data_IF_322466374835
#
_entry.id   IF_322466374835
#
_cell.length_a   1.000
_cell.length_b   1.000
_cell.length_c   1.000
_cell.angle_alpha   90.00
_cell.angle_beta   90.00
_cell.angle_gamma   90.00
#
_symmetry.space_group_name_H-M   'P 1'
#
loop_
_entity.id
_entity.type
_entity.pdbx_description
1 polymer ?
#
# COMPACT_ATOMS: atom_id res chain seq x y z
N UNK A 1 25.63 -41.80 -0.28
CA UNK A 1 24.20 -42.13 -0.53
C UNK A 1 22.99 -41.68 -0.13
N UNK A 2 23.30 -40.65 1.20
CA UNK A 2 22.15 -39.48 1.05
C UNK A 2 21.17 -38.88 0.58
N UNK A 3 21.37 -38.57 -1.10
CA UNK A 3 20.83 -37.92 -1.72
C UNK A 3 19.60 -37.96 -2.19
N UNK A 4 19.72 -39.44 -2.49
CA UNK A 4 18.37 -40.66 -3.21
C UNK A 4 16.99 -39.82 -2.42
N UNK A 5 17.04 -40.04 -1.49
CA UNK A 5 15.86 -39.97 -0.01
C UNK A 5 14.89 -38.77 -0.10
N UNK A 6 15.49 -37.79 -0.49
CA UNK A 6 15.19 -36.22 -0.03
C UNK A 6 14.67 -35.89 -0.99
N UNK A 7 15.33 -36.21 -2.54
CA UNK A 7 14.74 -36.12 -3.71
C UNK A 7 13.20 -36.55 -4.06
N UNK A 8 12.70 -37.96 -3.57
CA UNK A 8 11.58 -38.39 -4.09
C UNK A 8 10.75 -38.35 -2.72
N UNK A 9 11.18 -37.97 -1.70
CA UNK A 9 10.09 -36.84 -0.86
C UNK A 9 9.76 -35.62 -1.31
N UNK A 10 10.15 -34.57 -1.94
CA UNK A 10 10.04 -33.58 -2.14
C UNK A 10 9.19 -33.64 -3.60
N UNK A 11 9.64 -34.60 -4.68
CA UNK A 11 8.82 -35.15 -5.50
C UNK A 11 7.24 -35.44 -4.49
N UNK A 12 6.83 -36.24 -3.96
CA UNK A 12 5.75 -36.89 -3.35
C UNK A 12 4.97 -34.97 -2.93
N UNK A 13 5.38 -34.51 -2.30
CA UNK A 13 5.21 -33.20 -1.43
C UNK A 13 4.70 -32.18 -2.41
N UNK A 14 5.00 -31.89 -3.64
CA UNK A 14 4.67 -31.20 -4.69
C UNK A 14 3.36 -32.30 -5.81
N UNK A 15 3.57 -33.23 -5.81
CA UNK A 15 2.43 -34.25 -6.41
C UNK A 15 1.05 -34.03 -5.26
N UNK A 16 1.33 -34.04 -3.89
CA UNK A 16 0.85 -33.85 -3.18
C UNK A 16 -0.34 -32.67 -3.25
N UNK A 17 0.96 -31.38 -3.23
CA UNK A 17 0.53 -30.12 -3.22
C UNK A 17 -0.57 -29.94 -4.37
N UNK A 18 0.34 -30.31 -5.34
CA UNK A 18 -0.69 -30.21 -6.78
C UNK A 18 -1.92 -30.97 -6.94
N UNK A 19 -2.19 -31.94 -6.52
CA UNK A 19 -3.63 -32.78 -6.36
C UNK A 19 -4.87 -31.96 -5.04
N UNK A 20 -3.64 -31.79 -3.99
CA UNK A 20 -4.96 -30.88 -2.93
C UNK A 20 -5.52 -29.54 -3.55
N UNK A 21 -4.25 -28.79 -4.63
CA UNK A 21 -4.50 -27.22 -5.05
C UNK A 21 -5.85 -27.80 -6.12
N UNK A 22 -6.01 -28.61 -7.23
CA UNK A 22 -6.83 -29.06 -8.00
C UNK A 22 -8.31 -29.34 -7.53
N UNK A 23 -8.21 -30.29 -6.29
CA UNK A 23 -9.18 -30.86 -5.69
C UNK A 23 -9.88 -28.94 -4.59
N UNK A 24 -9.33 -28.20 -4.52
CA UNK A 24 -9.87 -27.03 -3.56
C UNK A 24 -10.12 -26.28 -4.20
N UNK A 25 -9.29 -26.36 -5.96
CA UNK A 25 -10.57 -25.39 -7.01
C UNK A 25 -11.99 -25.07 -7.35
N UNK A 26 -12.51 -26.33 -7.00
CA UNK A 26 -13.89 -26.36 -6.88
C UNK A 26 -14.84 -26.15 -5.50
N UNK A 27 -14.18 -25.91 -4.54
CA UNK A 27 -14.26 -25.25 -3.41
C UNK A 27 -14.75 -23.76 -3.42
N UNK A 28 -15.63 -22.93 -3.53
CA UNK A 28 -15.82 -21.44 -3.06
C UNK A 28 -15.49 -21.15 -1.78
N UNK A 29 -14.64 -19.94 -1.51
CA UNK A 29 -14.30 -19.43 -0.56
C UNK A 29 -12.89 -19.77 0.39
N UNK A 30 -13.00 -20.73 1.34
CA UNK A 30 -12.05 -21.71 2.18
C UNK A 30 -11.47 -22.24 0.95
N UNK A 31 -11.55 -22.98 -0.05
CA UNK A 31 -10.76 -23.10 -1.21
C UNK A 31 -9.54 -22.36 -1.29
N UNK A 32 -9.48 -20.81 -1.36
CA UNK A 32 -8.87 -20.01 -1.83
C UNK A 32 -7.91 -19.54 -0.65
N UNK A 33 -8.03 -19.73 0.51
CA UNK A 33 -6.83 -19.59 1.32
C UNK A 33 -6.39 -20.77 1.68
N UNK A 34 -6.63 -22.28 1.48
CA UNK A 34 -5.95 -23.22 1.33
C UNK A 34 -5.07 -23.17 -0.06
N UNK A 35 -5.73 -23.31 -1.37
CA UNK A 35 -4.68 -22.47 -2.61
C UNK A 35 -3.59 -21.65 -1.96
N UNK A 36 -4.03 -20.47 -1.64
CA UNK A 36 -2.93 -19.50 -1.36
C UNK A 36 -1.74 -19.37 -0.59
N UNK A 37 -1.99 -20.79 0.75
CA UNK A 37 -1.53 -21.63 1.33
C UNK A 37 -0.06 -22.92 0.70
N UNK A 38 -0.75 -23.17 0.06
CA UNK A 38 0.23 -24.18 -0.71
C UNK A 38 0.68 -23.45 -1.81
N UNK A 39 0.47 -23.28 -2.44
CA UNK A 39 0.85 -22.46 -3.65
C UNK A 39 2.21 -21.33 -2.73
N UNK A 40 1.64 -21.16 -1.44
CA UNK A 40 2.94 -20.26 -0.90
C UNK A 40 4.00 -20.69 -0.22
N UNK A 41 3.85 -22.33 -0.24
CA UNK A 41 4.93 -23.22 0.18
C UNK A 41 5.57 -24.20 -0.76
N UNK A 42 4.64 -24.27 -2.13
CA UNK A 42 5.34 -24.70 -3.83
C UNK A 42 6.48 -23.62 -3.86
N UNK A 43 6.09 -22.22 -3.55
CA UNK A 43 6.82 -21.13 -4.11
C UNK A 43 8.74 -21.29 -2.91
N UNK A 44 8.11 -21.22 -2.01
CA UNK A 44 9.47 -20.56 -1.36
C UNK A 44 9.90 -22.06 -0.58
N UNK A 45 9.50 -23.50 -0.84
CA UNK A 45 10.37 -24.45 -0.84
C UNK A 45 10.97 -24.94 -1.81
N UNK A 46 10.63 -24.36 -3.35
CA UNK A 46 10.68 -24.46 -4.66
C UNK A 46 10.34 -25.48 -4.98
N UNK A 47 9.76 -25.84 -4.75
CA UNK A 47 9.13 -27.74 -5.11
C UNK A 47 8.93 -27.94 -6.46
N UNK A 48 8.40 -26.45 -6.82
CA UNK A 48 7.71 -26.72 -8.55
C UNK A 48 9.53 -27.04 -9.72
N UNK A 49 10.29 -27.21 -9.07
CA UNK A 49 11.71 -27.69 -9.51
C UNK A 49 11.54 -29.28 -9.95
N UNK A 50 10.95 -29.81 -8.67
CA UNK A 50 10.75 -31.46 -8.80
C UNK A 50 10.67 -31.60 -9.79
N UNK A 51 9.23 -30.63 -10.14
CA UNK A 51 8.17 -31.08 -11.57
C UNK A 51 9.17 -30.75 -12.75
N UNK A 52 9.91 -30.64 -13.09
CA UNK A 52 10.84 -29.64 -13.82
C UNK A 52 10.19 -28.59 -14.69
N UNK A 53 9.84 -27.88 -13.95
CA UNK A 53 9.09 -26.65 -14.32
C UNK A 53 10.35 -25.82 -14.65
N UNK A 54 10.62 -24.62 -15.57
CA UNK A 54 11.32 -23.62 -15.43
C UNK A 54 11.25 -22.43 -14.86
N UNK A 55 10.22 -22.32 -13.72
CA UNK A 55 9.85 -21.32 -12.98
C UNK A 55 8.56 -21.82 -12.42
N UNK A 56 7.91 -21.10 -11.07
CA UNK A 56 6.88 -20.89 -10.84
C UNK A 56 5.89 -20.83 -11.31
N UNK A 57 5.88 -19.85 -12.47
CA UNK A 57 4.52 -19.51 -12.87
C UNK A 57 4.04 -20.50 -14.28
N UNK A 58 5.44 -21.19 -14.77
CA UNK A 58 4.92 -22.22 -15.64
C UNK A 58 4.28 -23.14 -14.52
N UNK A 59 5.16 -23.54 -13.63
CA UNK A 59 4.18 -24.38 -12.94
C UNK A 59 2.42 -24.34 -12.75
N UNK A 60 2.03 -22.89 -12.49
CA UNK A 60 1.13 -22.96 -11.58
C UNK A 60 0.14 -22.53 -13.17
N UNK A 61 0.53 -22.18 -14.26
CA UNK A 61 0.15 -22.64 -15.58
C UNK A 61 -0.54 -23.76 -16.10
N UNK A 62 0.76 -24.46 -16.32
CA UNK A 62 0.67 -26.24 -16.66
C UNK A 62 0.11 -27.05 -15.88
N UNK A 63 0.51 -27.32 -14.75
CA UNK A 63 0.42 -28.10 -13.43
C UNK A 63 -0.89 -27.96 -12.92
N UNK A 64 -1.18 -26.47 -12.29
CA UNK A 64 -2.41 -26.17 -11.15
C UNK A 64 -3.18 -25.75 -12.21
N UNK A 65 -2.98 -25.61 -14.03
CA UNK A 65 -4.22 -25.11 -14.73
C UNK A 65 -4.92 -23.40 -13.70
N UNK A 66 -4.47 -22.55 -13.48
CA UNK A 66 -4.54 -21.58 -12.78
C UNK A 66 -3.64 -20.05 -13.52
N UNK A 67 -4.52 -18.48 -13.28
CA UNK A 67 -3.73 -17.89 -13.77
C UNK A 67 -2.25 -17.17 -13.07
N UNK A 68 -1.70 -17.11 -13.32
CA UNK A 68 -0.52 -16.15 -12.72
C UNK A 68 -1.25 -15.14 -11.78
N UNK A 69 -2.11 -14.00 -11.98
CA UNK A 69 -2.58 -12.89 -11.22
C UNK A 69 -3.82 -13.84 -10.13
N UNK A 70 -4.34 -14.87 -10.18
CA UNK A 70 -4.91 -15.27 -8.87
C UNK A 70 -4.04 -16.39 -8.13
N UNK A 71 -3.39 -17.08 -8.73
CA UNK A 71 -2.36 -17.25 -7.83
C UNK A 71 -1.14 -16.63 -6.99
N UNK A 72 -1.12 -15.26 -7.27
CA UNK A 72 -0.40 -14.08 -6.27
C UNK A 72 -1.37 -13.67 -5.71
N UNK A 73 -2.61 -13.32 -6.07
CA UNK A 73 -3.46 -13.22 -5.29
C UNK A 73 -3.73 -13.50 -3.99
N UNK A 74 -4.51 -15.18 -4.33
CA UNK A 74 -4.39 -16.34 -3.31
C UNK A 74 -3.18 -16.18 -2.07
N UNK A 75 -1.95 -16.37 -2.85
CA UNK A 75 -0.90 -16.13 -1.78
C UNK A 75 -0.96 -15.20 -0.86
N UNK A 76 -1.07 -13.96 -1.77
CA UNK A 76 -1.11 -12.94 -0.98
C UNK A 76 -2.20 -12.53 0.37
N UNK A 77 -3.28 -13.11 0.03
CA UNK A 77 -4.41 -13.13 1.08
C UNK A 77 -4.03 -14.04 2.18
N UNK A 78 -4.18 -15.29 1.68
CA UNK A 78 -3.32 -16.26 3.04
C UNK A 78 -1.97 -15.89 3.64
N UNK A 79 -1.39 -14.87 3.47
CA UNK A 79 -0.15 -14.57 4.43
C UNK A 79 -0.53 -13.11 4.92
N UNK A 80 -2.02 -12.49 4.66
CA UNK A 80 -2.48 -11.82 5.77
C UNK A 80 -3.53 -12.10 6.65
N UNK A 81 -4.36 -13.04 6.06
CA UNK A 81 -5.61 -13.21 6.57
C UNK A 81 -5.63 -14.75 7.17
N UNK A 82 -6.58 -15.45 7.27
CA UNK A 82 -6.90 -16.64 8.27
C UNK A 82 -8.22 -16.97 7.31
N UNK A 83 -8.30 -18.44 7.39
CA UNK A 83 -9.43 -19.06 6.49
C UNK A 83 -10.73 -18.54 6.43
N UNK A 84 -11.15 -18.00 7.86
CA UNK A 84 -12.23 -17.54 8.32
C UNK A 84 -12.47 -16.07 7.83
N UNK A 85 -11.56 -15.08 7.76
CA UNK A 85 -11.89 -14.21 7.10
C UNK A 85 -11.49 -14.11 5.72
N UNK A 86 -11.17 -14.91 5.21
CA UNK A 86 -11.05 -15.26 3.69
C UNK A 86 -12.37 -15.96 3.22
N UNK A 87 -12.85 -17.11 3.84
CA UNK A 87 -14.81 -16.92 3.59
C UNK A 87 -15.20 -16.40 3.69
N UNK A 88 -15.03 -15.12 4.77
CA UNK A 88 -16.04 -13.83 5.07
C UNK A 88 -16.32 -13.34 3.93
N UNK A 89 -15.31 -12.69 3.29
CA UNK A 89 -15.18 -11.09 2.53
C UNK A 89 -15.05 -11.88 1.39
N UNK A 90 -14.01 -12.81 1.01
CA UNK A 90 -14.01 -13.55 -0.68
C UNK A 90 -12.68 -12.57 -1.15
N UNK A 91 -12.11 -13.54 -1.84
CA UNK A 91 -10.84 -13.31 -2.78
C UNK A 91 -10.48 -11.32 -2.81
N UNK A 92 -11.84 -11.07 -3.73
CA UNK A 92 -11.74 -9.66 -4.71
C UNK A 92 -11.51 -8.55 -3.45
N UNK A 93 -12.48 -8.77 -2.20
CA UNK A 93 -12.73 -7.73 -1.12
C UNK A 93 -11.53 -7.93 -0.33
N UNK A 94 -10.78 -9.22 0.09
CA UNK A 94 -9.27 -8.84 0.74
C UNK A 94 -8.49 -7.98 -0.17
N UNK A 95 -8.41 -8.63 -1.41
CA UNK A 95 -7.28 -8.25 -2.35
C UNK A 95 -7.12 -6.55 -2.30
N UNK A 96 -8.95 -5.87 -2.74
CA UNK A 96 -8.69 -4.82 -2.38
C UNK A 96 -7.93 -3.85 -1.03
N UNK A 97 -8.27 -4.56 0.14
CA UNK A 97 -8.22 -4.37 1.26
C UNK A 97 -6.78 -4.59 1.58
N UNK A 98 -5.93 -5.20 1.22
CA UNK A 98 -4.44 -5.37 0.99
C UNK A 98 -4.13 -3.96 0.39
N UNK A 99 -4.28 -3.70 -0.99
CA UNK A 99 -4.24 -2.88 -1.40
C UNK A 99 -4.63 -1.47 -0.90
N UNK A 100 -5.25 -1.38 -0.23
CA UNK A 100 -5.45 -0.04 0.67
C UNK A 100 -4.50 0.44 2.19
N UNK A 101 -4.23 -0.82 2.35
CA UNK A 101 -3.26 -1.28 3.24
C UNK A 101 -1.85 -0.35 2.59
N UNK A 102 -1.21 -1.08 1.53
CA UNK A 102 -0.43 -0.52 0.85
C UNK A 102 -0.56 1.14 0.66
N UNK A 103 -0.86 1.52 0.24
CA UNK A 103 -1.32 2.88 0.17
C UNK A 103 -1.30 4.03 1.16
N UNK A 104 -1.91 3.42 2.24
CA UNK A 104 -2.19 4.39 3.64
C UNK A 104 -0.19 4.33 3.95
N UNK A 105 -0.68 5.37 4.78
CA UNK A 105 1.08 6.00 5.47
C UNK A 105 0.91 5.55 6.34
N UNK A 106 -0.05 4.75 7.31
CA UNK A 106 0.23 4.69 8.91
C UNK A 106 0.68 2.88 8.99
N UNK A 107 1.77 2.66 9.50
CA UNK A 107 2.48 1.19 10.27
C UNK A 107 1.14 0.48 10.57
N UNK A 108 -0.15 0.05 9.64
CA UNK A 108 -1.61 -0.48 10.02
C UNK A 108 -1.28 -2.36 9.50
N UNK A 109 -0.90 -2.73 10.36
CA UNK A 109 -0.96 -4.27 10.26
C UNK A 109 -2.60 -5.03 9.23
N UNK A 110 -2.11 -5.85 8.47
CA UNK A 110 -3.65 -6.67 8.05
C UNK A 110 -4.39 -6.77 9.04
N UNK A 111 -3.94 -7.05 10.70
CA UNK A 111 -5.02 -7.56 11.40
C UNK A 111 -5.66 -6.33 11.85
N UNK A 112 -5.22 -5.39 11.47
CA UNK A 112 -5.81 -3.80 11.98
C UNK A 112 -7.08 -3.22 10.99
N UNK A 113 -6.90 -4.08 9.61
CA UNK A 113 -7.63 -3.72 8.63
C UNK A 113 -9.21 -4.45 8.81
N UNK A 114 -9.25 -4.84 9.72
CA UNK A 114 -11.04 -4.89 10.29
C UNK A 114 -11.61 -3.58 10.88
N UNK A 115 -10.79 -3.08 11.41
CA UNK A 115 -11.11 -1.97 12.58
C UNK A 115 -10.71 -0.85 11.11
N UNK A 116 -10.24 -0.69 10.00
CA UNK A 116 -9.67 0.67 9.46
C UNK A 116 -10.94 0.90 8.42
N UNK A 117 -11.29 2.27 9.22
CA UNK A 117 -11.92 3.28 8.47
C UNK A 117 -11.60 3.40 7.05
N UNK A 118 -12.61 3.34 6.08
CA UNK A 118 -12.34 3.32 4.64
C UNK A 118 -12.65 5.00 4.05
N UNK A 119 -12.35 5.43 4.01
CA UNK A 119 -13.03 6.76 3.02
C UNK A 119 -13.53 6.32 1.24
N UNK A 120 -14.80 6.23 1.32
CA UNK A 120 -15.78 6.13 0.00
C UNK A 120 -16.90 7.09 -0.12
N UNK A 121 -16.40 7.54 -1.56
CA UNK A 121 -17.50 8.52 -1.98
C UNK A 121 -18.88 7.87 -2.23
N UNK A 122 -19.70 8.47 -1.64
CA UNK A 122 -21.18 8.32 -1.50
C UNK A 122 -22.11 8.58 -2.60
N UNK A 123 -22.93 8.87 -3.42
CA UNK A 123 -24.03 9.10 -4.03
C UNK A 123 -23.58 10.24 -4.77
N UNK A 124 -23.75 11.01 -3.32
CA UNK A 124 -23.58 12.80 -3.57
C UNK A 124 -22.50 13.04 -3.84
N UNK A 125 -21.40 12.77 -4.35
CA UNK A 125 -20.12 12.81 -4.30
C UNK A 125 -19.55 12.95 -2.74
N UNK A 126 -19.74 12.79 -1.77
CA UNK A 126 -19.60 13.17 -0.09
C UNK A 126 -18.77 12.23 0.08
N UNK A 127 -17.35 12.28 0.54
CA UNK A 127 -16.86 11.17 1.30
C UNK A 127 -17.31 10.93 2.69
N UNK A 128 -17.72 9.56 3.10
CA UNK A 128 -17.95 9.09 4.24
C UNK A 128 -16.94 7.89 4.69
N UNK A 129 -16.38 8.13 5.92
CA UNK A 129 -15.99 6.89 6.62
C UNK A 129 -16.60 5.49 6.55
N UNK A 130 -16.22 4.60 6.19
CA UNK A 130 -17.16 2.80 5.82
C UNK A 130 -16.46 1.95 6.25
N UNK A 131 -16.37 0.87 7.77
CA UNK A 131 -15.97 -0.40 7.68
C UNK A 131 -15.72 -0.95 6.84
N UNK A 132 -14.57 -1.97 6.57
CA UNK A 132 -14.55 -3.28 5.62
C UNK A 132 -15.46 -3.86 5.20
N UNK A 133 -16.62 -4.42 6.32
CA UNK A 133 -17.60 -5.24 6.55
C UNK A 133 -18.52 -3.95 5.64
N UNK A 134 -18.86 -3.10 5.33
CA UNK A 134 -19.95 -2.33 4.68
C UNK A 134 -19.46 -1.97 3.40
N UNK A 135 -18.18 -1.74 2.79
CA UNK A 135 -17.44 -1.48 1.90
C UNK A 135 -17.30 -2.70 0.95
N UNK A 136 -18.09 -2.11 -0.33
CA UNK A 136 -17.63 -2.97 -1.61
C UNK A 136 -16.31 -3.35 -2.00
N UNK A 137 -16.26 -4.27 -2.62
CA UNK A 137 -14.50 -4.12 -3.74
C UNK A 137 -14.08 -2.77 -4.17
N UNK A 138 -14.97 -2.71 -5.27
CA UNK A 138 -14.93 -1.66 -5.78
C UNK A 138 -14.95 -0.07 -5.18
N UNK A 139 -16.02 0.15 -4.06
CA UNK A 139 -15.56 1.20 -3.51
C UNK A 139 -14.33 1.36 -2.49
N UNK A 140 -13.45 0.44 -2.47
CA UNK A 140 -12.03 0.08 -1.95
C UNK A 140 -10.94 0.41 -2.99
N UNK A 141 -11.39 -0.39 -3.73
CA UNK A 141 -10.64 0.06 -5.16
C UNK A 141 -10.57 1.80 -5.68
N UNK A 142 -11.53 1.75 -5.91
CA UNK A 142 -11.98 3.44 -5.89
C UNK A 142 -11.12 4.53 -4.79
N UNK A 143 -11.26 4.04 -3.84
CA UNK A 143 -10.17 5.14 -2.20
C UNK A 143 -8.82 4.75 -2.41
N UNK A 144 -8.85 3.35 -3.14
CA UNK A 144 -6.70 2.93 -3.06
C UNK A 144 -6.55 4.26 -4.41
N UNK A 145 -7.52 4.60 -5.51
CA UNK A 145 -7.05 5.14 -6.53
C UNK A 145 -7.21 6.74 -6.46
N UNK A 146 -7.89 6.97 -5.48
CA UNK A 146 -7.93 8.38 -4.87
C UNK A 146 -6.65 8.65 -4.27
N UNK A 147 -5.89 7.51 -2.95
CA UNK A 147 -4.89 7.67 -2.61
C UNK A 147 -4.28 7.98 -3.03
N UNK A 148 -3.66 7.16 -4.77
CA UNK A 148 -2.80 7.08 -5.32
C UNK A 148 -2.55 8.77 -6.50
N UNK A 149 -3.77 8.99 -6.72
CA UNK A 149 -4.13 10.06 -7.64
C UNK A 149 -3.36 11.63 -6.89
N UNK A 150 -4.00 11.53 -5.43
CA UNK A 150 -3.39 12.63 -4.86
C UNK A 150 -1.37 12.24 -4.51
N UNK A 151 -1.17 10.76 -4.18
CA UNK A 151 0.20 11.13 -4.39
C UNK A 151 0.83 11.71 -5.71
N UNK A 152 0.11 10.87 -7.19
CA UNK A 152 0.64 11.31 -8.43
C UNK A 152 0.81 12.64 -9.22
N UNK A 153 -0.24 12.98 -8.12
CA UNK A 153 -0.44 15.00 -8.44
C UNK A 153 0.53 15.52 -7.38
N UNK A 154 1.63 15.37 -7.20
CA UNK A 154 2.51 16.78 -6.57
C UNK A 154 3.01 17.37 -7.89
N UNK A 155 2.42 17.89 -8.72
CA UNK A 155 2.64 18.94 -9.68
C UNK A 155 4.03 19.63 -8.95
N UNK A 156 5.43 19.43 -9.69
CA UNK A 156 6.39 19.84 -9.62
C UNK A 156 6.30 21.31 -9.09
N UNK A 157 6.80 21.75 -7.68
CA UNK A 157 7.30 22.84 -7.68
C UNK A 157 7.89 23.80 -8.58
N UNK A 158 7.61 24.85 -9.20
CA UNK A 158 8.46 25.30 -9.85
C UNK A 158 10.02 25.98 -9.12
N UNK A 159 11.09 25.54 -9.47
CA UNK A 159 12.28 25.62 -8.87
C UNK A 159 13.10 26.72 -8.92
N UNK A 160 11.99 28.16 -9.11
CA UNK A 160 12.15 29.43 -8.68
C UNK A 160 11.54 29.42 -6.98
N UNK A 161 10.25 28.96 -6.71
CA UNK A 161 9.79 28.67 -5.70
C UNK A 161 10.43 28.05 -4.49
N UNK A 162 11.23 26.82 -4.96
CA UNK A 162 12.53 26.58 -3.65
C UNK A 162 13.14 27.24 -3.24
N UNK A 163 14.33 27.58 -3.87
CA UNK A 163 14.98 28.60 -3.36
C UNK A 163 14.35 30.10 -2.36
N UNK A 164 13.11 30.30 -2.88
CA UNK A 164 12.18 31.52 -1.62
C UNK A 164 12.00 30.88 -0.66
N UNK A 165 12.08 29.30 -0.84
CA UNK A 165 11.51 28.06 0.80
C UNK A 165 12.52 28.08 1.22
N UNK A 166 13.96 27.38 0.83
CA UNK A 166 14.90 27.19 1.30
C UNK A 166 15.24 28.55 2.10
N UNK A 167 15.18 29.37 1.71
CA UNK A 167 16.08 31.10 2.26
C UNK A 167 14.57 30.96 3.50
N UNK A 168 13.45 30.74 3.72
CA UNK A 168 12.27 30.72 4.33
C UNK A 168 12.84 30.01 5.54
N UNK A 169 13.15 28.93 5.33
CA UNK A 169 13.49 27.50 5.65
C UNK A 169 14.77 27.89 7.14
N UNK A 170 15.68 29.17 6.36
CA UNK A 170 17.06 29.29 7.10
C UNK A 170 16.59 30.63 8.19
N UNK A 171 15.48 31.10 7.68
CA UNK A 171 15.12 32.21 8.69
C UNK A 171 14.16 31.72 10.14
N UNK A 172 13.78 30.58 9.97
CA UNK A 172 12.78 30.03 10.53
C UNK A 172 13.69 29.47 12.25
N UNK A 173 13.00 29.73 13.35
CA UNK A 173 13.74 29.21 14.15
C UNK A 173 13.82 27.54 14.44
N UNK A 174 14.74 27.12 15.35
CA UNK A 174 15.28 25.79 15.07
C UNK A 174 13.73 24.68 15.44
N UNK A 175 13.95 23.87 15.19
CA UNK A 175 13.14 22.98 15.65
C UNK A 175 12.95 22.30 17.05
N UNK A 176 12.16 22.22 17.86
CA UNK A 176 12.28 21.26 19.26
C UNK A 176 13.13 19.94 18.92
N UNK A 177 14.01 19.09 20.07
CA UNK A 177 14.77 17.99 19.35
C UNK A 177 13.88 17.00 19.61
N UNK A 178 14.00 15.93 19.09
CA UNK A 178 13.22 14.98 19.18
C UNK A 178 11.48 15.18 17.68
N UNK A 179 11.21 16.33 17.46
CA UNK A 179 9.91 16.55 17.25
C UNK A 179 10.02 16.50 15.34
N UNK A 180 11.10 16.32 14.81
CA UNK A 180 11.52 16.69 13.60
C UNK A 180 11.16 14.93 12.64
N UNK A 181 10.51 15.38 11.69
CA UNK A 181 10.40 14.49 10.60
C UNK A 181 10.08 14.80 9.30
N UNK A 182 11.00 14.87 8.85
CA UNK A 182 11.24 15.75 7.43
C UNK A 182 11.36 16.98 7.53
N UNK A 183 10.93 17.52 5.89
CA UNK A 183 11.11 19.22 5.57
C UNK A 183 10.45 20.03 6.70
N UNK A 184 10.59 21.11 7.05
CA UNK A 184 10.01 22.29 8.03
C UNK A 184 8.94 23.23 7.28
N UNK A 185 9.52 23.55 5.77
CA UNK A 185 8.81 24.29 5.06
C UNK A 185 8.26 23.15 4.13
N UNK A 186 7.27 22.79 3.22
CA UNK A 186 6.98 22.31 2.43
C UNK A 186 6.18 22.71 1.60
N UNK A 187 6.54 22.99 0.36
CA UNK A 187 5.28 23.63 -0.45
C UNK A 187 4.56 22.35 -1.36
N UNK A 188 3.21 22.59 -1.22
CA UNK A 188 2.42 21.78 -1.83
C UNK A 188 1.73 23.04 -3.06
N UNK A 189 1.55 21.75 -4.27
CA UNK A 189 0.50 22.23 -5.51
C UNK A 189 -0.45 21.57 -5.35
N UNK A 190 -1.71 22.77 -4.66
CA UNK A 190 -2.90 22.44 -5.10
C UNK A 190 -3.71 21.71 -6.23
N UNK A 191 -4.65 21.04 -6.47
CA UNK A 191 -5.02 20.76 -7.63
C UNK A 191 -5.75 22.08 -8.58
N UNK A 192 -5.99 23.06 -8.21
CA UNK A 192 -6.59 24.55 -8.93
C UNK A 192 -5.06 24.95 -9.11
N UNK A 193 -4.04 24.45 -9.17
CA UNK A 193 -2.48 25.18 -9.34
C UNK A 193 -2.11 25.75 -8.17
N UNK A 194 -2.99 26.51 -7.42
CA UNK A 194 -1.99 27.46 -6.71
C UNK A 194 -1.20 26.26 -5.38
N UNK A 195 -0.05 27.28 -5.10
CA UNK A 195 0.49 27.04 -4.15
C UNK A 195 0.48 27.25 -2.65
N UNK A 196 0.68 26.18 -1.83
CA UNK A 196 0.63 26.17 -0.27
C UNK A 196 1.65 26.05 0.36
N UNK A 197 1.79 26.94 1.65
CA UNK A 197 2.79 26.42 2.15
C UNK A 197 2.72 25.42 3.98
N UNK A 198 2.92 24.53 4.07
CA UNK A 198 2.68 23.62 5.75
C UNK A 198 4.04 23.63 5.88
N UNK A 199 4.29 24.18 7.43
CA UNK A 199 5.24 24.37 8.30
C UNK A 199 5.07 23.52 9.57
N UNK A 200 6.38 22.91 9.62
CA UNK A 200 6.07 21.55 10.53
C UNK A 200 7.25 21.93 11.97
N UNK A 201 6.99 21.37 13.02
CA UNK A 201 7.30 22.06 14.45
C UNK A 201 7.35 23.20 15.02
N UNK A 202 6.62 24.15 14.69
CA UNK A 202 7.09 25.76 15.34
C UNK A 202 7.18 25.29 17.16
N UNK A 203 8.16 25.81 17.42
CA UNK A 203 8.24 26.42 19.31
C UNK A 203 6.90 27.20 19.27
N UNK A 204 6.26 26.90 19.98
CA UNK A 204 4.87 28.11 20.93
C UNK A 204 5.33 29.00 21.14
N UNK A 205 6.69 29.04 22.38
CA UNK A 205 7.33 30.85 22.48
C UNK A 205 8.01 31.30 21.07
N UNK A 206 8.12 30.65 20.41
CA UNK A 206 9.01 31.30 18.62
C UNK A 206 8.01 31.69 18.14
N UNK A 207 6.77 31.45 18.63
CA UNK A 207 5.40 31.72 17.04
C UNK A 207 5.19 33.38 16.89
N UNK A 208 6.51 34.29 17.42
CA UNK A 208 6.02 35.89 17.30
C UNK A 208 7.47 35.83 16.54
N UNK A 209 8.27 35.70 16.53
CA UNK A 209 9.77 35.03 15.44
C UNK A 209 9.33 34.63 13.97
N UNK A 210 8.30 33.18 14.24
CA UNK A 210 8.35 32.37 12.90
C UNK A 210 6.94 33.70 12.17
N UNK A 211 6.05 34.14 13.13
CA UNK A 211 5.41 35.42 11.92
C UNK A 211 5.48 36.20 11.50
N UNK A 212 6.78 36.82 12.24
CA UNK A 212 7.40 38.06 11.90
C UNK A 212 8.16 37.79 10.47
N UNK A 213 9.18 36.56 10.64
CA UNK A 213 9.85 36.28 9.68
C UNK A 213 8.45 35.91 7.93
N UNK A 214 7.65 35.12 8.16
CA UNK A 214 6.56 34.94 7.40
C UNK A 214 5.91 36.74 6.83
N UNK A 215 5.71 37.46 7.26
CA UNK A 215 5.40 39.04 6.96
C UNK A 215 6.80 39.76 6.09
N UNK A 216 8.03 39.22 6.49
CA UNK A 216 8.83 39.82 6.37
C UNK A 216 9.74 39.13 4.63
N UNK A 217 9.37 37.73 4.86
CA UNK A 217 9.50 37.09 3.08
C UNK A 217 8.03 36.92 2.62
N UNK A 218 6.58 37.69 2.94
CA UNK A 218 5.86 37.99 2.02
C UNK A 218 5.90 39.59 1.46
N UNK A 219 6.83 40.21 2.30
CA UNK A 219 6.61 41.85 2.16
C UNK A 219 7.74 42.43 1.37
N UNK A 220 8.81 41.39 0.63
CA UNK A 220 10.16 41.15 0.00
C UNK A 220 9.68 40.96 -1.57
N UNK A 221 8.73 40.52 -2.03
CA UNK A 221 8.77 39.69 -3.20
C UNK A 221 7.89 40.82 -4.04
N UNK A 222 7.55 42.07 -3.94
CA UNK A 222 6.69 43.38 -4.36
C UNK A 222 7.61 43.96 -5.16
N UNK A 223 9.73 43.94 -4.91
CA UNK A 223 10.20 44.96 -4.99
C UNK A 223 10.95 44.83 -6.36
N UNK A 224 10.71 43.60 -7.10
CA UNK A 224 12.09 43.29 -8.02
C UNK A 224 11.51 42.42 -9.59
N UNK A 225 10.19 43.20 -9.52
CA UNK A 225 9.77 42.92 -10.96
C UNK A 225 9.49 43.90 -11.38
N UNK A 226 10.30 44.83 -12.17
CA UNK A 226 10.35 46.03 -13.26
C UNK A 226 11.55 45.73 -13.96
#
# INVERSE_FOLDING_TARGET
MKRGRGALVRKDQLARATAEITRLKGLVGKGLYEIGRLLDRVQREDLWREGKFANFDEYVVEAVDMSRTNAYQFMRIARHFNAEIAKRYGASKLEAAIRYLEVTPADERPGDLMAAQIQVRGVRGRYRLVSLHEATAQQIYEAVRLMKGSKRGAKRVPKAFRGRMERLAEKLPQAPTGTRSGERVRVLRGDDGRLALTFQAIPYDELGAFVKALQEHAGGSGADEG
#
